data_IF_416466497145
#
_entry.id   IF_416466497145
#
_cell.length_a   1.000
_cell.length_b   1.000
_cell.length_c   1.000
_cell.angle_alpha   90.00
_cell.angle_beta   90.00
_cell.angle_gamma   90.00
#
_symmetry.space_group_name_H-M   'P 1'
#
loop_
_entity.id
_entity.type
_entity.pdbx_description
1 polymer ?
#
# COMPACT_ATOMS: atom_id res chain seq x y z
N UNK A 1 6.37 -25.31 1.80
CA UNK A 1 4.96 -25.36 1.85
C UNK A 1 3.75 -25.60 1.07
N UNK A 2 3.02 -25.99 0.57
CA UNK A 2 2.33 -26.98 -0.49
C UNK A 2 1.70 -25.59 -0.94
N UNK A 3 1.35 -25.70 -2.10
CA UNK A 3 0.61 -24.29 -2.99
C UNK A 3 -0.66 -24.54 -2.78
N UNK A 4 -1.55 -23.36 -2.81
CA UNK A 4 -2.96 -23.42 -2.49
C UNK A 4 -3.32 -23.79 -3.62
N UNK A 5 -4.91 -24.60 -4.33
CA UNK A 5 -5.48 -25.09 -4.99
C UNK A 5 -5.75 -24.56 -6.48
N UNK A 6 -5.45 -23.01 -5.91
CA UNK A 6 -5.87 -22.00 -6.71
C UNK A 6 -4.77 -21.60 -8.03
N UNK A 7 -3.27 -21.83 -7.43
CA UNK A 7 -2.53 -21.57 -7.87
C UNK A 7 -1.93 -22.53 -9.18
N UNK A 8 -1.43 -22.10 -9.96
CA UNK A 8 -0.81 -23.03 -11.40
C UNK A 8 0.42 -22.97 -11.27
N UNK A 9 0.87 -24.50 -11.26
CA UNK A 9 2.25 -24.66 -10.68
C UNK A 9 2.96 -23.97 -12.27
N UNK A 10 2.28 -23.84 -12.96
CA UNK A 10 3.37 -23.17 -14.48
C UNK A 10 3.41 -21.96 -14.33
N UNK A 11 2.96 -21.00 -13.68
CA UNK A 11 2.66 -19.72 -13.83
C UNK A 11 3.19 -19.30 -12.50
N UNK A 12 3.75 -19.93 -11.54
CA UNK A 12 4.37 -19.99 -10.30
C UNK A 12 6.04 -20.23 -10.53
N UNK A 13 6.20 -21.43 -11.63
CA UNK A 13 7.81 -22.04 -11.72
C UNK A 13 7.70 -20.28 -12.65
N UNK A 14 7.16 -19.89 -13.87
CA UNK A 14 7.76 -18.78 -14.56
C UNK A 14 7.82 -17.35 -13.86
N UNK A 15 6.96 -17.05 -12.83
CA UNK A 15 7.06 -15.99 -12.39
C UNK A 15 8.40 -16.39 -10.94
N UNK A 16 9.04 -17.10 -10.96
CA UNK A 16 10.28 -17.30 -10.55
C UNK A 16 11.34 -17.44 -11.05
N UNK A 17 11.56 -18.29 -11.99
CA UNK A 17 12.47 -18.23 -13.17
C UNK A 17 12.27 -16.19 -13.11
N UNK A 18 11.35 -15.91 -13.97
CA UNK A 18 11.31 -14.28 -14.03
C UNK A 18 11.91 -13.15 -12.75
N UNK A 19 11.60 -13.88 -11.69
CA UNK A 19 12.18 -12.87 -10.97
C UNK A 19 13.65 -12.98 -10.16
N UNK A 20 13.62 -14.39 -10.47
CA UNK A 20 15.52 -14.74 -10.59
C UNK A 20 16.53 -13.52 -11.48
N UNK A 21 16.13 -13.41 -12.76
CA UNK A 21 16.85 -12.93 -13.60
C UNK A 21 16.35 -11.44 -13.46
N UNK A 22 15.01 -10.72 -13.10
CA UNK A 22 14.88 -9.33 -12.79
C UNK A 22 16.30 -8.79 -12.44
N UNK A 23 16.66 -7.46 -12.58
CA UNK A 23 17.99 -6.66 -12.32
C UNK A 23 17.35 -6.60 -10.85
N UNK A 24 17.84 -5.82 -9.93
CA UNK A 24 17.52 -5.69 -8.13
C UNK A 24 16.76 -4.38 -8.47
N UNK A 25 17.48 -3.21 -9.31
CA UNK A 25 16.64 -1.94 -9.53
C UNK A 25 15.14 -1.79 -9.80
N UNK A 26 14.98 -2.90 -10.54
CA UNK A 26 13.38 -3.17 -11.01
C UNK A 26 12.67 -3.77 -10.05
N UNK A 27 13.53 -4.76 -9.29
CA UNK A 27 12.60 -5.09 -8.18
C UNK A 27 12.43 -3.96 -7.36
N UNK A 28 13.15 -3.36 -7.12
CA UNK A 28 12.83 -1.97 -6.00
C UNK A 28 12.06 -0.95 -6.69
N UNK A 29 11.75 -0.48 -7.81
CA UNK A 29 10.71 0.01 -8.28
C UNK A 29 9.44 -0.64 -8.24
N UNK A 30 9.37 -1.83 -8.79
CA UNK A 30 8.40 -2.82 -8.68
C UNK A 30 7.55 -2.93 -7.22
N UNK A 31 8.02 -2.90 -6.14
CA UNK A 31 8.18 -3.60 -4.80
C UNK A 31 7.07 -1.61 -4.34
N UNK A 32 8.00 -0.62 -4.77
CA UNK A 32 7.64 0.84 -4.66
C UNK A 32 6.76 0.77 -4.91
N UNK A 33 6.25 0.40 -6.07
CA UNK A 33 4.82 1.09 -7.12
C UNK A 33 3.97 0.08 -6.21
N UNK A 34 4.14 -0.96 -5.82
CA UNK A 34 2.87 -1.93 -5.22
C UNK A 34 2.25 -1.29 -3.75
N UNK A 35 3.31 -0.69 -3.73
CA UNK A 35 3.44 0.48 -2.04
C UNK A 35 2.20 1.37 -2.53
N UNK A 36 2.65 2.27 -3.32
CA UNK A 36 1.83 3.33 -3.65
C UNK A 36 0.41 2.67 -4.41
N UNK A 37 0.26 1.52 -5.08
CA UNK A 37 -1.02 1.62 -4.87
C UNK A 37 -1.74 0.85 -4.00
N UNK A 38 -1.62 -0.10 -2.95
CA UNK A 38 -2.16 -0.27 -1.54
C UNK A 38 -2.39 1.33 -0.90
N UNK A 39 -1.86 2.09 -0.98
CA UNK A 39 -1.92 3.37 -0.26
C UNK A 39 -2.49 4.04 -1.47
N UNK A 40 -2.77 4.43 -2.76
CA UNK A 40 -4.12 4.63 -3.25
C UNK A 40 -5.57 4.01 -3.07
N UNK A 41 -5.49 2.74 -3.02
CA UNK A 41 -6.60 2.02 -2.22
C UNK A 41 -7.24 2.03 -1.31
N UNK A 42 -6.08 2.40 0.00
CA UNK A 42 -6.67 3.03 1.21
C UNK A 42 -7.11 4.27 1.29
N UNK A 43 -6.99 5.73 0.02
CA UNK A 43 -6.98 6.53 0.23
C UNK A 43 -8.61 6.82 -0.20
N UNK A 44 -8.91 5.95 -1.36
CA UNK A 44 -10.38 5.39 -2.04
C UNK A 44 -10.94 4.71 -1.29
N UNK A 45 -11.04 3.95 -0.11
CA UNK A 45 -11.25 3.52 0.53
C UNK A 45 -11.87 4.67 1.70
N UNK A 46 -11.17 5.38 2.00
CA UNK A 46 -11.17 6.77 2.53
C UNK A 46 -12.40 7.54 2.45
N UNK A 47 -12.37 8.11 0.95
CA UNK A 47 -13.10 8.67 0.15
C UNK A 47 -14.62 8.37 -0.20
N UNK A 48 -14.33 6.92 -0.12
CA UNK A 48 -15.76 5.84 -0.48
C UNK A 48 -16.34 6.19 0.80
N UNK A 49 -16.32 6.21 2.05
CA UNK A 49 -16.40 6.38 3.54
C UNK A 49 -17.05 7.64 3.89
N UNK A 50 -16.53 8.57 3.68
CA UNK A 50 -16.41 10.21 4.24
C UNK A 50 -16.49 11.03 2.72
N UNK A 51 -17.86 11.26 2.10
CA UNK A 51 -17.92 12.09 0.86
C UNK A 51 -17.56 12.89 1.23
N UNK A 52 -17.15 14.34 0.56
CA UNK A 52 -16.92 15.39 0.35
C UNK A 52 -15.54 15.61 1.24
N UNK A 53 -15.30 15.03 1.84
CA UNK A 53 -13.70 14.79 2.79
C UNK A 53 -12.50 15.81 1.91
N UNK A 54 -11.75 16.75 2.49
CA UNK A 54 -10.97 17.21 1.59
C UNK A 54 -9.75 16.16 1.38
N UNK A 55 -8.93 16.47 0.20
CA UNK A 55 -7.71 15.82 0.03
C UNK A 55 -6.81 15.82 0.66
N UNK A 56 -6.53 16.34 1.13
CA UNK A 56 -5.69 17.06 2.78
C UNK A 56 -6.47 15.97 3.94
N UNK A 57 -7.35 16.07 4.13
CA UNK A 57 -7.96 15.20 5.37
C UNK A 57 -8.31 13.72 5.10
N UNK A 58 -7.95 13.42 3.88
CA UNK A 58 -7.61 12.22 2.94
C UNK A 58 -6.60 11.66 3.36
N UNK A 59 -5.58 12.67 3.53
CA UNK A 59 -4.00 12.04 3.40
C UNK A 59 -3.80 12.20 4.91
N UNK A 60 -4.09 12.92 5.74
CA UNK A 60 -4.27 12.88 7.48
C UNK A 60 -4.65 11.54 8.23
N UNK A 61 -5.82 11.51 7.45
CA UNK A 61 -6.40 9.62 7.97
C UNK A 61 -5.65 8.77 7.41
N UNK A 62 -5.25 8.88 5.82
CA UNK A 62 -4.13 7.94 5.78
C UNK A 62 -2.97 7.71 6.78
N UNK A 63 -2.43 9.17 7.07
CA UNK A 63 -1.39 8.60 8.13
C UNK A 63 -1.74 7.80 9.48
N UNK A 64 -2.68 8.57 9.72
CA UNK A 64 -3.39 8.17 10.95
C UNK A 64 -3.50 6.35 11.19
N UNK A 65 -3.91 5.81 10.02
CA UNK A 65 -4.09 4.80 10.00
C UNK A 65 -2.79 3.87 9.84
N UNK A 66 -1.97 4.68 8.96
CA UNK A 66 -0.78 3.83 8.53
C UNK A 66 -0.07 3.93 9.59
N UNK A 67 0.15 4.95 10.22
CA UNK A 67 1.59 5.41 10.94
C UNK A 67 0.96 4.65 12.41
N UNK A 68 -0.18 4.83 12.80
CA UNK A 68 -0.96 5.07 14.23
C UNK A 68 -0.90 6.45 14.94
N UNK A 69 -1.80 6.63 15.81
CA UNK A 69 -2.31 7.85 16.47
C UNK A 69 -1.14 8.44 17.12
N UNK A 70 -0.39 7.50 17.79
CA UNK A 70 0.88 8.48 18.53
C UNK A 70 1.97 9.08 17.39
N UNK A 71 2.20 8.19 16.40
CA UNK A 71 3.22 9.00 15.15
C UNK A 71 2.63 9.71 14.86
N UNK A 72 1.62 9.66 14.24
CA UNK A 72 0.92 10.58 13.76
C UNK A 72 0.94 12.10 14.16
N UNK A 73 0.43 11.99 15.59
CA UNK A 73 0.66 13.30 16.43
C UNK A 73 1.80 13.50 16.52
N UNK A 74 2.76 13.18 16.52
CA UNK A 74 4.48 13.30 16.49
C UNK A 74 4.47 13.98 15.71
N UNK A 75 4.20 13.68 14.01
CA UNK A 75 4.89 14.43 13.09
C UNK A 75 3.64 15.33 12.79
N UNK A 76 2.21 14.97 12.89
CA UNK A 76 1.60 16.08 12.26
C UNK A 76 0.59 16.76 13.30
N UNK A 77 0.45 16.59 15.00
CA UNK A 77 -0.24 17.05 15.83
C UNK A 77 -0.60 18.39 16.12
N UNK A 78 -0.01 19.54 15.40
CA UNK A 78 -0.56 21.00 14.75
C UNK A 78 -1.72 20.89 14.04
N UNK A 79 -2.05 19.48 13.23
CA UNK A 79 -3.04 19.95 12.39
C UNK A 79 -4.33 19.22 13.39
N UNK A 80 -5.68 19.31 14.18
CA UNK A 80 -6.87 18.61 14.47
C UNK A 80 -6.96 17.18 13.99
N UNK A 81 -6.43 15.93 13.84
CA UNK A 81 -6.90 14.96 13.94
C UNK A 81 -8.69 14.78 14.29
N UNK A 82 -9.24 14.12 13.28
CA UNK A 82 -10.25 14.67 12.72
C UNK A 82 -11.25 12.90 13.89
#
# INVERSE_FOLDING_TARGET
MPLNSDTNIKAREFLIARLRTTPPGIKLLQAAEMTNSCAAFCMAGIRSRRPGISEEDVRLEFARLHLGGTLTAKVYGGRKLL
#
